data_IF_180509983601
#
_entry.id   IF_180509983601
#
_cell.length_a   1.000
_cell.length_b   1.000
_cell.length_c   1.000
_cell.angle_alpha   90.00
_cell.angle_beta   90.00
_cell.angle_gamma   90.00
#
_symmetry.space_group_name_H-M   'P 1'
#
loop_
_entity.id
_entity.type
_entity.pdbx_description
1 polymer ?
#
# COMPACT_ATOMS: atom_id res chain seq x y z
N UNK A 1 14.91 -14.48 -5.62
CA UNK A 1 13.77 -14.65 -5.18
C UNK A 1 12.25 -14.21 -6.28
N UNK A 2 11.58 -15.13 -6.16
CA UNK A 2 10.53 -14.47 -7.38
C UNK A 2 9.34 -13.56 -6.86
N UNK A 3 9.50 -12.14 -7.19
CA UNK A 3 8.28 -11.63 -6.57
C UNK A 3 7.29 -11.51 -7.83
N UNK A 4 5.98 -11.97 -7.16
CA UNK A 4 4.85 -12.01 -8.20
C UNK A 4 4.08 -11.28 -7.47
N UNK A 5 3.17 -10.21 -8.59
CA UNK A 5 2.37 -9.44 -8.28
C UNK A 5 0.57 -9.88 -8.31
N UNK A 6 0.06 -10.19 -7.44
CA UNK A 6 -1.31 -10.39 -7.37
C UNK A 6 -2.42 -8.79 -7.52
N UNK A 7 -3.14 -8.89 -8.57
CA UNK A 7 -3.92 -7.77 -8.90
C UNK A 7 -5.31 -8.20 -9.15
N UNK A 8 -6.36 -6.97 -9.60
CA UNK A 8 -7.57 -7.44 -9.45
C UNK A 8 -8.57 -6.46 -8.78
N UNK A 9 -9.26 -6.28 -10.10
CA UNK A 9 -10.47 -5.34 -9.43
C UNK A 9 -11.09 -5.41 -7.99
N UNK A 10 -12.25 -5.16 -7.11
CA UNK A 10 -13.24 -4.95 -6.11
C UNK A 10 -13.87 -6.24 -6.26
N UNK A 11 -13.97 -7.57 -5.70
CA UNK A 11 -14.85 -8.50 -5.30
C UNK A 11 -13.96 -9.40 -6.35
N UNK A 12 -12.80 -9.24 -7.25
CA UNK A 12 -12.17 -10.29 -7.47
C UNK A 12 -11.85 -11.12 -6.84
N UNK A 13 -11.86 -11.97 -5.42
CA UNK A 13 -11.18 -12.53 -4.83
C UNK A 13 -10.01 -13.01 -3.95
N UNK A 14 -9.33 -11.59 -4.34
CA UNK A 14 -7.44 -11.47 -4.03
C UNK A 14 -7.33 -12.09 -3.00
N UNK A 15 -7.89 -11.32 -1.66
CA UNK A 15 -7.54 -11.96 -0.47
C UNK A 15 -7.81 -13.55 -0.30
N UNK A 16 -9.15 -13.76 -0.56
CA UNK A 16 -9.09 -15.43 -0.79
C UNK A 16 -7.84 -16.12 -1.84
N UNK A 17 -7.37 -15.70 -2.69
CA UNK A 17 -6.01 -16.06 -3.37
C UNK A 17 -5.01 -15.89 -2.24
N UNK A 18 -4.89 -14.58 -1.66
CA UNK A 18 -3.42 -14.63 -1.01
C UNK A 18 -3.13 -15.11 0.20
N UNK A 19 -4.72 -15.44 0.56
CA UNK A 19 -4.89 -16.26 2.08
C UNK A 19 -4.38 -17.85 1.92
N UNK A 20 -4.95 -18.37 0.65
CA UNK A 20 -4.34 -19.74 0.23
C UNK A 20 -2.93 -19.79 0.17
N UNK A 21 -2.40 -18.90 -0.47
CA UNK A 21 -0.65 -18.78 -0.25
C UNK A 21 0.08 -18.73 1.01
N UNK A 22 -0.86 -17.88 1.77
CA UNK A 22 -0.45 -17.88 3.38
C UNK A 22 -0.38 -19.57 3.95
N UNK A 23 -1.67 -19.86 3.24
CA UNK A 23 -1.56 -21.27 4.06
C UNK A 23 -0.85 -22.49 3.82
N UNK A 24 0.05 -22.12 2.17
CA UNK A 24 1.21 -23.20 2.10
C UNK A 24 2.31 -22.01 2.39
N UNK A 25 2.55 -21.23 3.43
CA UNK A 25 3.64 -20.87 3.73
C UNK A 25 4.06 -19.95 2.86
N UNK A 26 3.53 -19.82 2.04
CA UNK A 26 3.89 -18.53 1.13
C UNK A 26 3.92 -17.13 1.93
N UNK A 27 5.11 -16.49 1.82
CA UNK A 27 5.16 -14.84 2.38
C UNK A 27 4.31 -14.05 1.63
N UNK A 28 3.66 -13.45 1.59
CA UNK A 28 2.56 -12.34 1.77
C UNK A 28 3.00 -11.14 1.84
N UNK A 29 3.08 -9.71 0.90
CA UNK A 29 3.56 -8.90 1.33
C UNK A 29 1.94 -7.96 0.79
N UNK A 30 1.13 -6.92 2.04
CA UNK A 30 0.01 -6.43 1.04
C UNK A 30 0.16 -5.14 1.33
N UNK A 31 0.50 -4.70 0.24
CA UNK A 31 0.49 -2.99 0.00
C UNK A 31 -0.58 -2.12 0.69
N UNK A 32 -1.64 -2.53 0.62
CA UNK A 32 -2.59 -1.96 1.82
C UNK A 32 -2.31 -1.96 3.21
N UNK A 33 -1.98 -3.36 3.96
CA UNK A 33 -1.37 -3.16 4.82
C UNK A 33 0.10 -2.21 5.60
N UNK A 34 1.00 -2.35 4.60
CA UNK A 34 1.56 -1.12 4.62
C UNK A 34 1.33 -0.13 4.26
N UNK A 35 0.82 0.14 3.59
CA UNK A 35 0.06 2.08 3.99
C UNK A 35 -0.58 2.21 4.97
N UNK A 36 -0.89 1.48 5.80
CA UNK A 36 -2.00 1.22 6.97
C UNK A 36 -0.70 1.66 7.91
N UNK A 37 0.20 0.70 8.45
CA UNK A 37 1.40 0.83 8.74
C UNK A 37 1.94 2.17 9.07
N UNK A 38 2.55 2.88 7.53
CA UNK A 38 3.27 3.38 7.30
C UNK A 38 2.50 5.06 8.24
N UNK A 39 1.31 5.14 8.34
CA UNK A 39 0.58 6.02 8.92
C UNK A 39 0.28 6.12 9.89
N UNK A 40 0.83 5.25 11.00
CA UNK A 40 0.44 5.09 12.41
C UNK A 40 1.07 6.07 12.53
N UNK A 41 0.87 6.13 14.31
CA UNK A 41 1.07 7.31 15.30
C UNK A 41 3.21 7.36 15.11
N UNK A 42 3.49 8.65 15.27
CA UNK A 42 4.66 8.87 14.90
C UNK A 42 5.73 8.37 14.01
N UNK A 43 5.57 7.82 12.98
CA UNK A 43 5.21 7.57 11.25
C UNK A 43 5.48 8.72 10.84
N UNK A 44 6.97 9.21 9.53
CA UNK A 44 7.26 9.84 8.69
C UNK A 44 5.87 10.45 7.48
N UNK A 45 5.26 9.13 7.62
CA UNK A 45 4.04 9.86 6.53
C UNK A 45 3.33 10.47 6.98
N UNK A 46 2.87 9.74 8.32
CA UNK A 46 2.07 10.73 9.22
C UNK A 46 2.14 12.12 9.43
N UNK A 47 3.48 12.83 9.27
CA UNK A 47 3.45 13.93 9.37
C UNK A 47 3.51 15.01 8.28
N UNK A 48 4.04 14.13 7.00
CA UNK A 48 3.77 14.85 5.53
C UNK A 48 1.94 15.15 5.32
N UNK A 49 1.45 13.91 5.80
CA UNK A 49 0.09 13.93 5.62
C UNK A 49 -0.34 15.08 6.30
N UNK A 50 0.15 15.51 7.23
CA UNK A 50 -0.43 16.68 8.77
C UNK A 50 0.02 17.95 8.20
N UNK A 51 1.24 18.18 7.16
CA UNK A 51 1.60 18.98 7.20
C UNK A 51 0.73 19.63 5.81
N UNK A 52 0.26 18.52 4.76
CA UNK A 52 -0.42 18.90 3.38
C UNK A 52 -1.76 18.78 3.41
N UNK A 53 -2.12 18.14 4.68
CA UNK A 53 -3.70 18.46 4.88
C UNK A 53 -4.41 18.97 6.43
N UNK A 54 -3.56 19.41 6.79
CA UNK A 54 -3.57 20.45 7.94
C UNK A 54 -4.26 18.80 9.70
N UNK A 55 -4.11 19.92 10.63
CA UNK A 55 -4.22 18.67 11.50
C UNK A 55 -5.56 18.28 11.36
N UNK A 56 -7.04 19.15 10.99
CA UNK A 56 -8.17 18.27 10.53
C UNK A 56 -7.81 17.10 10.42
N UNK A 57 -7.11 15.61 9.68
CA UNK A 57 -6.58 14.86 9.50
C UNK A 57 -6.03 14.06 10.43
N UNK A 58 -6.03 14.62 11.12
CA UNK A 58 -6.21 13.63 12.85
C UNK A 58 -7.60 13.07 13.58
N UNK A 59 -7.07 12.28 14.26
CA UNK A 59 -8.50 12.19 15.30
C UNK A 59 -8.37 12.15 16.58
N UNK A 60 -8.62 12.98 17.75
CA UNK A 60 -8.59 12.90 18.73
C UNK A 60 -7.25 12.13 19.29
N UNK A 61 -7.00 10.74 18.79
CA UNK A 61 -6.10 9.67 19.92
C UNK A 61 -4.91 9.70 19.01
N UNK A 62 -4.46 10.66 17.83
CA UNK A 62 -3.32 11.78 16.66
C UNK A 62 -3.33 10.37 15.89
N UNK A 63 -4.17 9.39 15.43
CA UNK A 63 -4.30 8.85 14.77
C UNK A 63 -4.70 9.13 12.85
N UNK A 64 -4.60 8.85 11.64
CA UNK A 64 -5.07 8.95 11.05
C UNK A 64 -6.84 9.05 10.74
N UNK A 65 -7.47 9.88 10.25
CA UNK A 65 -8.37 10.23 10.47
C UNK A 65 -8.80 10.21 9.12
N UNK A 66 -9.01 8.67 8.38
CA UNK A 66 -9.51 8.09 6.84
C UNK A 66 -10.40 8.51 6.62
N UNK A 67 -11.67 8.87 7.14
CA UNK A 67 -12.83 9.41 6.49
C UNK A 67 -12.79 11.08 6.20
N UNK A 68 -11.98 11.53 6.77
CA UNK A 68 -11.64 13.19 6.43
C UNK A 68 -10.91 12.80 5.32
N UNK A 69 -9.79 12.20 5.47
CA UNK A 69 -9.33 12.18 3.95
C UNK A 69 -9.78 11.99 2.72
N UNK A 70 -10.70 10.21 2.76
CA UNK A 70 -11.53 9.95 2.00
C UNK A 70 -12.13 11.35 0.88
N UNK A 71 -12.75 11.86 2.21
CA UNK A 71 -13.50 12.84 1.83
C UNK A 71 -13.04 14.14 0.80
N UNK A 72 -11.57 14.69 1.04
CA UNK A 72 -10.52 15.65 0.47
C UNK A 72 -10.41 15.18 -0.58
N UNK A 73 -9.60 13.67 -0.70
CA UNK A 73 -9.67 13.35 -1.96
C UNK A 73 -10.27 12.56 -3.07
N UNK A 74 -11.44 12.61 -2.65
CA UNK A 74 -12.85 12.34 -3.50
C UNK A 74 -13.32 13.42 -4.52
N UNK A 75 -13.20 14.74 -3.51
CA UNK A 75 -13.49 16.17 -4.21
C UNK A 75 -12.45 16.54 -5.00
N UNK A 76 -10.86 16.62 -4.95
CA UNK A 76 -10.03 17.32 -5.47
C UNK A 76 -8.82 16.49 -5.87
N UNK A 77 -8.62 16.17 -7.20
CA UNK A 77 -7.82 15.36 -8.02
C UNK A 77 -6.56 15.84 -7.36
N UNK A 78 -6.29 17.07 -6.86
CA UNK A 78 -4.51 17.46 -6.59
C UNK A 78 -4.49 17.01 -4.92
N UNK A 79 -5.33 17.18 -4.14
CA UNK A 79 -5.64 16.52 -2.96
C UNK A 79 -5.19 14.59 -3.28
N UNK A 80 -5.76 14.23 -4.20
CA UNK A 80 -5.41 12.30 -4.29
C UNK A 80 -4.13 12.50 -4.65
N UNK A 81 -3.48 13.76 -5.65
CA UNK A 81 -2.05 13.26 -6.35
C UNK A 81 -1.22 13.41 -5.14
N UNK A 82 -1.22 14.22 -3.82
CA UNK A 82 -0.52 14.55 -2.86
C UNK A 82 -0.51 13.72 -2.15
N UNK A 83 -1.41 13.07 -1.34
CA UNK A 83 -1.51 11.81 -0.56
C UNK A 83 -0.88 10.71 -1.03
N UNK A 84 -0.74 10.64 -2.77
CA UNK A 84 -0.71 9.70 -3.61
C UNK A 84 1.42 9.67 -3.26
N UNK A 85 1.57 10.96 -3.47
CA UNK A 85 3.15 11.07 -3.99
C UNK A 85 3.80 11.05 -2.44
N UNK A 86 3.17 11.13 -1.63
CA UNK A 86 3.54 10.66 -0.35
C UNK A 86 3.74 9.38 0.14
N UNK A 87 2.58 8.56 -0.21
CA UNK A 87 2.40 7.48 0.21
C UNK A 87 3.21 6.39 -0.99
N UNK A 88 2.83 6.39 -2.11
CA UNK A 88 3.32 5.40 -2.95
C UNK A 88 4.79 5.18 -2.78
N UNK A 89 5.64 6.29 -2.95
CA UNK A 89 7.17 5.75 -2.56
C UNK A 89 7.48 5.01 -1.41
N UNK A 90 6.99 5.89 -0.23
CA UNK A 90 7.37 5.30 1.16
C UNK A 90 6.55 3.24 1.08
N UNK A 91 5.57 3.34 0.49
CA UNK A 91 5.05 1.85 0.28
C UNK A 91 5.79 0.80 -0.73
N UNK A 92 6.92 1.51 -1.71
CA UNK A 92 7.82 0.81 -2.46
C UNK A 92 8.70 0.37 -1.81
N UNK A 93 9.47 1.42 -1.19
CA UNK A 93 10.46 1.14 -0.46
C UNK A 93 10.60 0.11 0.82
N UNK A 94 9.40 0.54 1.55
CA UNK A 94 8.52 -1.02 2.49
C UNK A 94 8.72 -2.07 2.13
N UNK A 95 7.95 -2.42 0.77
CA UNK A 95 7.94 -3.58 0.42
C UNK A 95 9.44 -3.65 -0.26
N UNK A 96 10.40 -3.31 -1.19
CA UNK A 96 11.47 -3.78 -1.57
C UNK A 96 12.29 -4.06 -0.14
N UNK A 97 12.06 -3.33 1.02
CA UNK A 97 13.12 -4.08 2.56
C UNK A 97 12.23 -4.80 2.82
N UNK A 98 11.07 -5.30 3.05
CA UNK A 98 10.53 -6.87 3.47
C UNK A 98 11.17 -7.72 2.56
N UNK A 99 10.72 -8.12 1.22
CA UNK A 99 11.07 -8.54 -0.07
C UNK A 99 12.82 -9.06 0.09
N UNK A 100 13.64 -8.24 0.35
CA UNK A 100 14.86 -8.31 0.77
C UNK A 100 15.30 -9.33 1.98
N UNK A 101 14.07 -9.13 3.30
CA UNK A 101 14.47 -9.87 4.19
C UNK A 101 13.88 -11.48 4.21
N UNK A 102 13.42 -11.85 2.90
CA UNK A 102 12.98 -13.35 2.58
C UNK A 102 14.20 -14.29 2.56
N UNK A 103 14.23 -15.38 2.57
CA UNK A 103 14.76 -16.41 2.21
C UNK A 103 14.19 -17.44 1.63
N UNK A 104 12.99 -17.27 0.89
CA UNK A 104 12.28 -18.51 0.34
C UNK A 104 12.82 -18.06 -0.97
N UNK A 105 12.11 -19.29 -2.27
CA UNK A 105 12.16 -18.88 -3.69
C UNK A 105 10.77 -18.44 -4.27
N UNK A 106 10.02 -17.77 -3.62
CA UNK A 106 9.30 -16.81 -4.09
C UNK A 106 8.22 -16.12 -3.32
N UNK A 107 7.94 -14.73 -3.04
CA UNK A 107 6.67 -14.72 -2.57
C UNK A 107 5.23 -13.67 -3.34
N UNK A 108 4.14 -13.47 -2.69
CA UNK A 108 3.28 -12.75 -3.26
C UNK A 108 2.99 -11.44 -2.82
N UNK A 109 3.34 -10.38 -3.92
CA UNK A 109 3.02 -8.93 -3.51
C UNK A 109 1.51 -8.46 -3.85
N UNK A 110 0.97 -8.34 -3.00
CA UNK A 110 -0.54 -7.61 -3.14
C UNK A 110 -1.07 -6.52 -3.11
N UNK A 111 -1.77 -6.23 -4.56
CA UNK A 111 -1.61 -4.37 -4.77
C UNK A 111 -3.14 -4.61 -5.94
N UNK A 112 -3.79 -4.06 -4.59
CA UNK A 112 -5.52 -3.62 -4.86
C UNK A 112 -5.73 -3.01 -5.90
N UNK A 113 -4.56 -2.09 -6.20
CA UNK A 113 -5.30 -1.06 -6.90
C UNK A 113 -4.34 -0.90 -8.36
N UNK A 114 -2.90 -1.57 -8.92
CA UNK A 114 -2.42 -1.74 -10.11
C UNK A 114 -3.09 -1.60 -11.16
N UNK A 115 -4.46 -1.66 -11.54
CA UNK A 115 -5.45 -0.89 -12.49
C UNK A 115 -5.59 0.52 -12.44
N UNK A 116 -5.83 0.87 -11.52
CA UNK A 116 -5.42 2.53 -11.25
C UNK A 116 -4.40 3.30 -11.24
N UNK A 117 -3.30 2.30 -10.68
CA UNK A 117 -2.10 3.57 -10.87
C UNK A 117 -0.92 3.72 -12.36
N UNK A 118 -1.52 2.78 -13.02
CA UNK A 118 -0.90 2.54 -14.25
C UNK A 118 0.53 2.48 -13.91
N UNK A 119 0.42 1.67 -13.06
CA UNK A 119 2.03 0.95 -12.06
C UNK A 119 2.18 -0.07 -13.02
N UNK A 120 3.40 0.23 -13.84
CA UNK A 120 3.91 -0.71 -14.57
C UNK A 120 4.78 -1.82 -13.45
N UNK A 121 5.20 -2.70 -13.92
CA UNK A 121 6.08 -3.49 -12.87
C UNK A 121 7.38 -3.15 -12.29
N UNK A 122 7.73 -2.05 -12.92
CA UNK A 122 8.90 -1.09 -12.45
C UNK A 122 8.82 -0.67 -11.68
N UNK A 123 7.18 -0.15 -11.07
CA UNK A 123 7.04 0.28 -9.54
C UNK A 123 7.41 -0.42 -8.33
N UNK A 124 6.80 -1.52 -8.40
CA UNK A 124 7.63 -2.83 -7.51
C UNK A 124 8.28 -3.65 -7.73
N UNK A 125 9.26 -3.80 -8.92
CA UNK A 125 10.25 -4.35 -9.27
C UNK A 125 9.93 -5.69 -9.47
N UNK A 126 8.44 -6.40 -9.66
CA UNK A 126 7.46 -7.42 -9.89
C UNK A 126 8.34 -8.32 -10.78
N UNK A 127 8.93 -9.89 -11.04
CA UNK A 127 8.89 -10.84 -12.02
C UNK A 127 7.83 -11.12 -12.90
N UNK A 128 6.46 -10.91 -12.33
CA UNK A 128 5.20 -11.37 -12.90
C UNK A 128 4.36 -10.98 -11.75
N UNK A 129 3.15 -10.83 -12.97
CA UNK A 129 1.71 -10.03 -12.38
C UNK A 129 0.83 -11.36 -12.61
N UNK A 130 0.20 -11.91 -11.90
CA UNK A 130 -1.18 -12.83 -11.72
C UNK A 130 -2.70 -12.14 -11.70
#
# INVERSE_FOLDING_TARGET
MLSIGLTGGIGSGKTAVSDIFGTLGVPVIDTDLIARELVEPGQPALTAIVECFGPACLTPDKRLNRAYLRQCIFTDPIAKKNLENILHPRTRTEVTRRISQLSVPYCIVVIPLLVEINASNAAYALDRIL
#
